data_IF_025404723703
#
_entry.id   IF_025404723703
#
_cell.length_a   1.000
_cell.length_b   1.000
_cell.length_c   1.000
_cell.angle_alpha   90.00
_cell.angle_beta   90.00
_cell.angle_gamma   90.00
#
_symmetry.space_group_name_H-M   'P 1'
#
loop_
_entity.id
_entity.type
_entity.pdbx_description
1 polymer ?
#
# COMPACT_ATOMS: atom_id res chain seq x y z
N UNK A 1 54.76 -15.38 -33.90
CA UNK A 1 53.35 -15.07 -34.78
C UNK A 1 51.97 -15.73 -33.69
N UNK A 2 52.35 -16.62 -33.44
CA UNK A 2 51.45 -17.47 -33.07
C UNK A 2 50.45 -17.02 -31.14
N UNK A 3 51.65 -16.11 -30.22
CA UNK A 3 50.76 -15.25 -28.97
C UNK A 3 50.49 -13.49 -29.41
N UNK A 4 50.80 -13.36 -31.16
CA UNK A 4 50.12 -12.11 -30.90
C UNK A 4 48.69 -11.94 -31.67
N UNK A 5 47.86 -13.19 -31.98
CA UNK A 5 47.34 -13.25 -32.43
C UNK A 5 46.05 -13.35 -31.46
N UNK A 6 46.47 -14.23 -30.49
CA UNK A 6 45.59 -14.59 -28.98
C UNK A 6 45.36 -13.10 -28.31
N UNK A 7 46.61 -12.22 -28.63
CA UNK A 7 46.16 -10.65 -27.59
C UNK A 7 44.83 -10.09 -28.20
N UNK A 8 44.49 -10.12 -29.71
CA UNK A 8 44.29 -9.34 -30.42
C UNK A 8 42.51 -10.01 -30.16
N UNK A 9 42.35 -11.31 -30.05
CA UNK A 9 41.37 -11.41 -30.12
C UNK A 9 40.53 -11.92 -29.23
N UNK A 10 41.59 -11.47 -27.60
CA UNK A 10 41.13 -11.28 -26.14
C UNK A 10 40.64 -9.47 -26.24
N UNK A 11 41.42 -8.85 -27.28
CA UNK A 11 41.12 -7.28 -26.94
C UNK A 11 39.51 -6.98 -27.68
N UNK A 12 39.18 -7.66 -28.70
CA UNK A 12 38.52 -7.67 -29.26
C UNK A 12 37.11 -8.00 -28.85
N UNK A 13 37.06 -9.04 -27.78
CA UNK A 13 35.95 -9.78 -27.18
C UNK A 13 35.82 -8.83 -26.33
N UNK A 14 36.56 -8.10 -25.71
CA UNK A 14 36.22 -6.93 -24.40
C UNK A 14 35.63 -5.63 -24.91
N UNK A 15 36.26 -5.43 -26.20
CA UNK A 15 35.42 -4.61 -26.93
C UNK A 15 33.82 -4.25 -27.61
N UNK A 16 33.62 -5.79 -27.88
CA UNK A 16 32.31 -6.22 -28.14
C UNK A 16 31.45 -6.50 -26.91
N UNK A 17 31.91 -6.74 -25.99
CA UNK A 17 31.42 -7.23 -24.37
C UNK A 17 30.70 -5.61 -24.06
N UNK A 18 31.79 -4.64 -24.04
CA UNK A 18 31.60 -2.89 -23.58
C UNK A 18 30.77 -1.92 -23.99
N UNK A 19 30.12 -2.69 -25.55
CA UNK A 19 29.08 -1.89 -26.25
C UNK A 19 27.80 -2.65 -25.83
N UNK A 20 27.20 -3.09 -24.98
CA UNK A 20 25.86 -3.84 -25.34
C UNK A 20 25.46 -4.15 -23.72
N UNK A 21 25.72 -3.22 -22.49
CA UNK A 21 25.33 -3.25 -21.54
C UNK A 21 24.95 -1.08 -21.58
N UNK A 22 24.49 -1.24 -22.74
CA UNK A 22 23.37 0.19 -22.77
C UNK A 22 22.04 -0.65 -21.90
N UNK A 23 21.77 -0.11 -20.45
CA UNK A 23 21.23 -0.28 -19.89
C UNK A 23 19.84 0.20 -20.64
N UNK A 24 18.77 -0.79 -20.92
CA UNK A 24 17.96 -0.14 -21.69
C UNK A 24 16.89 0.75 -20.31
N UNK A 25 17.06 1.90 -20.43
CA UNK A 25 16.50 2.83 -19.78
C UNK A 25 15.18 3.21 -20.88
N UNK A 26 13.83 1.98 -20.64
CA UNK A 26 12.77 2.17 -20.39
C UNK A 26 12.27 3.49 -20.58
N UNK A 27 12.34 4.23 -21.58
CA UNK A 27 11.37 5.69 -21.91
C UNK A 27 9.95 4.83 -21.48
N UNK A 28 9.94 5.61 -20.13
CA UNK A 28 8.68 5.29 -19.69
C UNK A 28 7.80 5.88 -20.44
N UNK A 29 7.12 5.75 -21.11
CA UNK A 29 5.39 6.39 -22.05
C UNK A 29 5.12 7.22 -20.48
N UNK A 30 4.80 8.82 -20.54
CA UNK A 30 4.38 9.38 -19.81
C UNK A 30 2.94 8.48 -19.25
N UNK A 31 2.41 7.68 -18.06
CA UNK A 31 1.27 7.20 -17.50
C UNK A 31 0.29 8.39 -18.13
N UNK A 32 -0.29 8.08 -18.71
CA UNK A 32 -1.54 9.11 -18.87
C UNK A 32 -2.09 9.25 -17.81
N UNK A 33 -2.52 10.31 -16.70
CA UNK A 33 -2.99 10.54 -16.00
C UNK A 33 -4.39 11.30 -16.24
N UNK A 34 -5.29 10.57 -16.17
CA UNK A 34 -6.74 10.77 -16.40
C UNK A 34 -6.95 11.17 -14.51
N UNK A 35 -7.20 12.46 -14.54
CA UNK A 35 -7.30 13.13 -13.08
C UNK A 35 -9.11 12.11 -13.06
N UNK A 36 -8.49 11.35 -11.75
CA UNK A 36 -10.18 11.15 -11.24
C UNK A 36 -11.38 11.90 -10.94
N UNK A 37 -12.55 11.30 -11.36
CA UNK A 37 -13.38 12.13 -11.25
C UNK A 37 -14.00 12.16 -10.26
N UNK A 38 -13.77 10.98 -9.16
CA UNK A 38 -14.55 11.07 -8.29
C UNK A 38 -13.78 10.79 -7.20
N UNK A 39 -14.02 10.62 -5.76
CA UNK A 39 -13.46 10.23 -4.49
C UNK A 39 -13.64 8.72 -4.53
N UNK A 40 -14.89 7.78 -4.95
CA UNK A 40 -14.73 6.42 -4.91
C UNK A 40 -13.67 6.12 -5.55
N UNK A 41 -12.97 6.62 -6.66
CA UNK A 41 -12.19 5.90 -7.54
C UNK A 41 -10.68 5.57 -6.86
N UNK A 42 -10.12 6.87 -5.97
CA UNK A 42 -8.56 6.46 -5.51
C UNK A 42 -9.16 6.15 -4.16
N UNK A 43 -10.25 6.07 -3.57
CA UNK A 43 -10.38 5.49 -1.88
C UNK A 43 -10.28 3.85 -2.09
N UNK A 44 -11.44 3.46 -3.01
CA UNK A 44 -11.96 2.10 -3.38
C UNK A 44 -11.20 1.37 -4.32
N UNK A 45 -10.56 1.77 -5.34
CA UNK A 45 -9.52 0.94 -6.11
C UNK A 45 -7.83 0.41 -5.63
N UNK A 46 -7.97 0.91 -4.48
CA UNK A 46 -6.67 0.43 -3.79
C UNK A 46 -7.12 -0.91 -3.03
N UNK A 47 -8.47 -1.28 -2.83
CA UNK A 47 -8.30 -2.66 -2.56
C UNK A 47 -9.59 -3.53 -3.34
N UNK A 48 -10.45 -2.87 -4.25
CA UNK A 48 -10.98 -3.25 -5.20
C UNK A 48 -11.28 -3.06 -6.41
N UNK A 49 -11.45 -3.66 -7.64
CA UNK A 49 -11.39 -3.34 -8.73
C UNK A 49 -12.74 -2.50 -8.68
N UNK A 50 -12.78 -1.69 -9.49
CA UNK A 50 -14.36 -0.63 -9.52
C UNK A 50 -15.32 -1.55 -10.08
N UNK A 51 -14.88 -2.46 -11.45
CA UNK A 51 -15.58 -3.41 -11.77
C UNK A 51 -16.53 -3.92 -10.70
N UNK A 52 -16.06 -4.76 -9.72
CA UNK A 52 -15.83 -5.77 -8.50
C UNK A 52 -17.69 -4.84 -7.76
N UNK A 53 -16.83 -3.58 -7.24
CA UNK A 53 -17.78 -2.21 -6.57
C UNK A 53 -18.71 -2.43 -7.13
N UNK A 54 -18.96 -2.21 -8.49
CA UNK A 54 -19.99 -2.06 -9.54
C UNK A 54 -20.81 -2.97 -9.66
N UNK A 55 -20.32 -4.56 -9.55
CA UNK A 55 -20.38 -5.55 -10.15
C UNK A 55 -22.26 -5.78 -10.53
N UNK A 56 -23.40 -5.99 -8.64
CA UNK A 56 -23.99 -5.46 -8.35
C UNK A 56 -24.99 -4.46 -8.56
N UNK A 57 -25.92 -4.38 -8.77
CA UNK A 57 -26.71 -3.22 -8.26
C UNK A 57 -27.01 -3.04 -6.59
N UNK A 58 -27.19 -1.98 -5.90
CA UNK A 58 -27.37 -1.97 -4.69
C UNK A 58 -28.37 -1.10 -4.67
N UNK A 59 -29.41 -0.74 -3.34
CA UNK A 59 -30.19 0.41 -2.98
C UNK A 59 -29.72 1.27 -2.40
N UNK A 60 -29.50 2.56 -1.60
CA UNK A 60 -29.47 3.56 -0.96
C UNK A 60 -28.77 2.90 0.45
N UNK A 61 -29.68 2.09 1.22
CA UNK A 61 -29.20 1.56 2.16
C UNK A 61 -28.32 0.54 2.00
N UNK A 62 -27.72 -0.09 0.78
CA UNK A 62 -26.98 -1.23 1.08
C UNK A 62 -25.70 -0.51 0.43
N UNK A 63 -25.83 0.35 -0.07
CA UNK A 63 -24.49 1.45 -0.37
C UNK A 63 -23.82 2.23 0.71
N UNK A 64 -24.78 2.92 1.82
CA UNK A 64 -24.87 2.98 3.45
C UNK A 64 -24.11 2.17 4.01
N UNK A 65 -24.64 0.84 4.01
CA UNK A 65 -24.29 -0.01 4.91
C UNK A 65 -22.55 -0.75 4.43
N UNK A 66 -23.17 -0.85 2.96
CA UNK A 66 -21.10 -1.45 2.30
C UNK A 66 -20.40 -0.10 2.52
N UNK A 67 -20.25 1.24 2.49
CA UNK A 67 -19.52 2.18 2.72
C UNK A 67 -19.01 2.41 4.20
N UNK A 68 -19.56 1.61 5.05
CA UNK A 68 -19.72 2.05 6.67
C UNK A 68 -19.01 1.15 6.76
N UNK A 69 -18.89 -0.58 6.09
CA UNK A 69 -17.92 -1.43 6.99
C UNK A 69 -16.29 -1.34 6.34
N UNK A 70 -16.69 -0.25 5.24
CA UNK A 70 -14.95 -0.47 4.83
C UNK A 70 -14.32 0.83 5.49
N UNK A 71 -15.32 2.26 6.16
CA UNK A 71 -14.76 3.07 7.22
C UNK A 71 -14.28 2.21 8.48
N UNK A 72 -15.17 1.42 8.59
CA UNK A 72 -15.27 0.61 10.44
C UNK A 72 -13.59 -0.34 9.81
N UNK A 73 -13.31 -1.04 8.69
CA UNK A 73 -12.44 -1.43 8.19
C UNK A 73 -11.08 -0.70 8.59
N UNK A 74 -11.44 0.47 7.50
CA UNK A 74 -10.28 1.47 7.81
C UNK A 74 -10.63 3.19 8.15
N UNK A 75 -11.21 3.55 9.05
CA UNK A 75 -11.39 4.85 9.11
C UNK A 75 -10.62 5.56 9.27
N UNK A 76 -8.77 5.73 9.18
CA UNK A 76 -8.20 6.62 8.72
C UNK A 76 -7.64 6.97 7.52
N UNK A 77 -8.11 5.42 6.47
CA UNK A 77 -8.42 5.68 5.19
C UNK A 77 -9.46 6.38 4.20
N UNK A 78 -10.67 6.04 5.38
CA UNK A 78 -11.68 6.34 4.48
C UNK A 78 -12.95 7.38 5.86
N UNK A 79 -12.73 8.60 5.98
CA UNK A 79 -13.14 8.96 7.42
C UNK A 79 -14.64 9.38 7.11
N UNK A 80 -15.44 9.01 8.04
CA UNK A 80 -17.17 9.40 7.89
C UNK A 80 -17.28 10.69 6.65
N UNK A 81 -17.09 11.68 6.77
CA UNK A 81 -17.15 12.74 5.94
C UNK A 81 -16.92 12.33 4.41
N UNK A 82 -15.67 11.75 4.33
CA UNK A 82 -15.26 11.16 3.17
C UNK A 82 -16.31 9.95 2.23
N UNK A 83 -16.80 9.39 3.26
CA UNK A 83 -17.51 8.32 2.99
C UNK A 83 -19.36 8.78 2.61
N UNK A 84 -19.88 9.89 3.11
CA UNK A 84 -21.26 10.69 3.35
C UNK A 84 -20.82 11.26 1.55
N UNK A 85 -19.49 11.43 1.01
CA UNK A 85 -19.32 12.29 0.40
C UNK A 85 -19.10 11.25 -1.30
N UNK A 86 -18.79 9.86 -0.58
CA UNK A 86 -18.42 8.48 -1.97
C UNK A 86 -20.02 8.25 -1.94
N UNK A 87 -20.83 8.02 -1.06
CA UNK A 87 -21.87 7.36 -1.11
C UNK A 87 -22.87 8.54 -1.52
N UNK A 88 -22.76 9.88 -1.84
CA UNK A 88 -23.31 10.74 -2.52
C UNK A 88 -23.05 11.02 -3.96
N UNK A 89 -21.42 10.71 -4.44
CA UNK A 89 -21.22 10.55 -5.67
C UNK A 89 -21.68 9.10 -6.20
N UNK A 90 -21.73 8.06 -5.82
CA UNK A 90 -22.19 6.49 -5.85
C UNK A 90 -23.69 6.23 -6.33
N UNK A 91 -24.74 7.03 -5.67
CA UNK A 91 -25.64 7.47 -5.80
C UNK A 91 -25.95 8.36 -7.29
N UNK A 92 -25.34 9.62 -8.02
CA UNK A 92 -25.20 10.44 -8.80
C UNK A 92 -26.13 11.75 -8.18
N UNK A 93 -25.97 11.48 -6.41
CA UNK A 93 -26.89 12.73 -6.19
C UNK A 93 -26.18 14.39 -6.39
N UNK A 94 -24.15 14.22 -6.76
CA UNK A 94 -23.98 15.43 -7.10
C UNK A 94 -22.52 15.14 -8.69
N UNK A 95 -24.01 15.35 -8.99
CA UNK A 95 -23.71 15.63 -11.14
C UNK A 95 -22.52 16.62 -10.92
N UNK A 96 -22.71 17.19 -10.48
CA UNK A 96 -21.91 18.82 -10.65
C UNK A 96 -20.59 19.41 -9.62
N UNK A 97 -20.63 18.02 -8.97
CA UNK A 97 -19.64 18.90 -8.01
C UNK A 97 -18.19 17.27 -8.53
N UNK A 98 -17.63 17.62 -9.12
CA UNK A 98 -16.29 16.83 -9.98
C UNK A 98 -15.24 17.32 -9.39
N UNK A 99 -14.88 16.06 -8.31
CA UNK A 99 -13.02 16.50 -8.04
C UNK A 99 -12.90 17.57 -7.10
N UNK A 100 -14.15 17.53 -6.06
CA UNK A 100 -13.70 17.84 -4.67
C UNK A 100 -13.00 17.12 -3.80
N UNK A 101 -11.60 16.65 -4.34
CA UNK A 101 -10.96 15.87 -2.92
C UNK A 101 -11.10 16.53 -2.06
N UNK A 102 -10.87 16.06 -0.66
CA UNK A 102 -10.34 16.94 0.34
C UNK A 102 -8.82 17.29 0.44
N UNK A 103 -8.51 18.48 1.42
CA UNK A 103 -7.29 18.95 1.26
C UNK A 103 -6.52 18.04 1.60
N UNK A 104 -4.92 18.24 1.12
CA UNK A 104 -4.01 17.15 1.46
C UNK A 104 -4.32 16.51 2.91
N UNK A 105 -4.44 15.25 3.22
CA UNK A 105 -4.31 14.61 4.54
C UNK A 105 -3.13 14.46 5.12
N UNK A 106 -2.95 14.83 6.25
CA UNK A 106 -1.78 14.43 7.31
C UNK A 106 -2.25 13.35 7.71
N UNK A 107 -1.49 12.45 7.55
CA UNK A 107 -1.31 10.46 8.11
C UNK A 107 -0.78 10.51 9.51
N UNK A 108 -0.83 10.26 10.48
CA UNK A 108 0.04 9.67 11.48
C UNK A 108 0.61 8.07 11.34
N UNK A 109 -0.09 7.30 10.55
CA UNK A 109 0.16 6.40 10.03
C UNK A 109 1.47 6.50 8.49
N UNK A 110 2.53 6.33 8.79
CA UNK A 110 3.39 6.46 7.99
C UNK A 110 3.11 5.21 6.18
N UNK A 111 2.48 4.32 6.72
CA UNK A 111 1.69 3.57 5.68
C UNK A 111 0.89 3.85 5.20
N UNK A 112 0.06 4.73 5.28
CA UNK A 112 -0.94 5.28 5.09
C UNK A 112 -0.82 6.41 4.18
N UNK A 113 0.11 7.25 4.90
CA UNK A 113 1.14 8.17 3.72
C UNK A 113 1.56 7.63 2.70
N UNK A 114 2.44 6.93 2.73
CA UNK A 114 3.06 6.38 1.61
C UNK A 114 1.85 5.92 1.01
N UNK A 115 0.70 5.68 1.12
CA UNK A 115 -0.80 4.39 0.07
C UNK A 115 -1.09 6.00 -0.74
N UNK A 116 -1.16 6.66 0.12
CA UNK A 116 -2.05 7.89 -0.43
C UNK A 116 -1.23 8.92 -1.62
N UNK A 117 0.06 8.70 -1.12
CA UNK A 117 1.22 9.96 -1.97
C UNK A 117 2.01 8.54 -3.18
N UNK A 118 2.27 8.12 -2.80
CA UNK A 118 3.16 7.21 -3.92
C UNK A 118 2.19 6.47 -5.23
N UNK A 119 1.35 5.82 -4.41
CA UNK A 119 0.12 5.08 -5.09
C UNK A 119 -0.97 5.43 -6.22
N UNK A 120 -0.67 6.62 -5.77
CA UNK A 120 -1.67 7.09 -6.90
C UNK A 120 -1.38 7.18 -8.17
N UNK A 121 0.31 7.14 -8.70
CA UNK A 121 0.72 7.08 -9.93
C UNK A 121 1.71 5.66 -10.32
N UNK A 122 2.39 5.18 -9.20
CA UNK A 122 2.63 3.95 -9.10
C UNK A 122 1.83 2.69 -8.83
N UNK A 123 1.94 1.52 -8.97
CA UNK A 123 1.76 -0.05 -8.32
C UNK A 123 2.61 0.22 -7.32
N UNK A 124 1.76 -0.36 -6.46
CA UNK A 124 2.11 -0.48 -5.02
C UNK A 124 3.72 -1.95 -5.37
N UNK A 125 3.89 -2.48 -5.78
CA UNK A 125 4.64 -3.93 -6.57
C UNK A 125 5.94 -3.34 -7.07
N UNK A 126 5.70 -2.13 -7.46
CA UNK A 126 7.03 -1.62 -8.45
C UNK A 126 7.74 -0.93 -7.18
N UNK A 127 7.44 -0.19 -6.48
CA UNK A 127 7.76 0.53 -5.28
C UNK A 127 8.59 -0.35 -4.26
N UNK A 128 7.68 -1.63 -3.84
CA UNK A 128 8.25 -2.46 -2.85
C UNK A 128 9.58 -3.24 -3.56
N UNK A 129 8.95 -3.69 -4.74
CA UNK A 129 10.62 -4.47 -5.28
C UNK A 129 12.03 -3.87 -5.81
N UNK A 130 11.42 -2.62 -5.60
CA UNK A 130 12.88 -2.09 -6.09
C UNK A 130 14.18 -1.88 -4.83
N UNK A 131 15.31 -2.63 -5.72
CA UNK A 131 16.31 -2.13 -4.77
C UNK A 131 16.79 -0.85 -4.93
N UNK A 132 17.01 -0.65 -3.62
CA UNK A 132 17.69 0.63 -3.44
C UNK A 132 18.45 1.04 -2.40
N UNK A 133 19.29 1.58 -2.35
CA UNK A 133 20.20 1.82 -0.49
C UNK A 133 19.20 3.15 -0.44
N UNK A 134 19.44 3.83 1.02
CA UNK A 134 18.91 4.78 1.93
C UNK A 134 18.95 6.42 0.93
N UNK A 135 20.00 6.53 0.46
CA UNK A 135 20.32 7.50 -0.51
C UNK A 135 19.46 7.78 -1.49
N UNK A 136 19.59 6.08 -2.20
CA UNK A 136 18.76 6.23 -3.55
C UNK A 136 17.12 6.32 -3.33
N UNK A 137 16.74 6.20 -2.24
CA UNK A 137 15.69 6.20 -1.70
C UNK A 137 14.91 7.80 -1.43
N UNK A 138 15.82 8.68 -0.69
CA UNK A 138 15.80 9.95 -0.41
C UNK A 138 15.46 10.77 -1.63
N UNK A 139 16.67 10.44 -3.14
CA UNK A 139 16.84 11.35 -3.98
C UNK A 139 15.73 11.03 -4.97
N UNK A 140 14.87 9.63 -4.53
CA UNK A 140 13.56 9.01 -5.55
C UNK A 140 12.52 10.01 -5.16
N UNK A 141 12.21 10.05 -3.92
CA UNK A 141 11.24 10.69 -2.89
C UNK A 141 10.88 12.45 -3.14
N UNK A 142 12.33 12.83 -3.42
CA UNK A 142 12.61 14.37 -3.39
C UNK A 142 12.38 14.34 -4.79
N UNK A 143 12.50 13.46 -5.92
CA UNK A 143 12.36 13.57 -7.46
C UNK A 143 10.54 13.54 -7.49
N UNK A 144 10.10 12.55 -6.96
CA UNK A 144 8.79 12.51 -6.78
C UNK A 144 8.23 13.80 -6.52
N UNK A 145 7.99 14.44 -5.42
CA UNK A 145 7.61 15.47 -4.51
C UNK A 145 8.24 16.61 -5.94
N UNK A 146 9.79 16.85 -6.86
CA UNK A 146 9.95 17.99 -7.45
C UNK A 146 8.33 17.92 -8.86
N UNK A 147 8.37 16.62 -9.03
CA UNK A 147 7.65 16.27 -10.28
C UNK A 147 6.12 16.51 -10.04
N UNK A 148 5.41 16.12 -9.21
CA UNK A 148 3.98 16.23 -8.40
C UNK A 148 3.66 17.11 -6.99
N UNK A 149 4.34 18.41 -6.79
CA UNK A 149 4.51 19.44 -5.54
C UNK A 149 2.96 19.38 -5.14
N UNK A 150 1.77 19.21 -5.52
CA UNK A 150 0.34 19.16 -4.85
C UNK A 150 0.60 17.93 -4.12
N UNK A 151 1.13 16.89 -4.57
CA UNK A 151 0.52 15.41 -3.67
C UNK A 151 1.70 15.45 -2.08
N UNK A 152 2.76 16.18 -1.67
CA UNK A 152 3.36 16.12 -0.97
C UNK A 152 2.82 17.43 0.01
N UNK A 153 3.56 17.03 1.06
CA UNK A 153 4.02 18.06 2.41
C UNK A 153 4.76 17.88 2.36
N UNK A 154 6.09 18.90 2.98
CA UNK A 154 7.07 19.52 2.68
C UNK A 154 8.07 17.85 4.45
N UNK A 155 6.91 17.73 5.21
CA UNK A 155 6.89 17.12 5.99
C UNK A 155 6.65 15.40 5.89
N UNK A 156 6.27 15.28 4.60
CA UNK A 156 5.70 14.01 4.45
C UNK A 156 7.55 13.15 4.11
N UNK A 157 7.87 13.88 3.49
CA UNK A 157 9.29 13.30 2.66
C UNK A 157 10.20 12.48 3.75
N UNK A 158 10.62 13.20 5.14
CA UNK A 158 11.29 12.25 6.11
C UNK A 158 10.55 11.16 6.51
N UNK A 159 9.09 11.13 6.02
CA UNK A 159 8.69 10.05 7.17
C UNK A 159 8.21 8.59 6.01
N UNK A 160 7.84 9.26 4.28
CA UNK A 160 7.81 8.25 3.11
C UNK A 160 9.29 7.34 3.18
N UNK A 161 10.65 8.24 3.64
CA UNK A 161 11.78 7.83 2.96
C UNK A 161 12.33 6.87 3.93
N UNK A 162 11.66 7.21 5.39
CA UNK A 162 12.03 6.25 6.92
C UNK A 162 11.25 4.99 6.17
N UNK A 163 10.20 5.12 6.06
CA UNK A 163 9.36 3.84 5.82
C UNK A 163 10.10 3.33 4.45
N UNK A 164 9.79 3.64 3.79
CA UNK A 164 10.52 2.95 2.56
C UNK A 164 11.77 2.10 2.19
N UNK A 165 12.63 3.10 3.42
CA UNK A 165 14.02 2.05 4.00
C UNK A 165 13.95 1.12 4.77
N UNK A 166 13.31 0.44 5.52
CA UNK A 166 12.42 -0.13 6.89
C UNK A 166 12.05 -0.99 6.14
N UNK A 167 10.93 -0.46 5.13
CA UNK A 167 10.47 -1.81 4.26
C UNK A 167 11.31 -2.68 3.22
N UNK A 168 11.94 -2.00 2.53
CA UNK A 168 12.82 -2.40 1.92
C UNK A 168 13.68 -3.14 2.18
N UNK A 169 14.66 -3.49 3.25
CA UNK A 169 15.19 -4.04 4.18
C UNK A 169 14.28 -5.18 5.10
N UNK A 170 13.25 -5.19 4.97
CA UNK A 170 12.20 -6.28 4.99
C UNK A 170 11.85 -7.01 3.84
N UNK A 171 11.89 -6.47 2.98
CA UNK A 171 11.32 -7.10 1.82
C UNK A 171 12.20 -7.81 0.93
N UNK A 172 13.96 -7.39 1.23
CA UNK A 172 15.02 -7.95 0.53
C UNK A 172 15.47 -9.00 1.52
N UNK A 173 15.43 -9.00 2.99
CA UNK A 173 16.48 -9.91 3.80
C UNK A 173 15.30 -10.94 4.55
N UNK A 174 14.14 -10.66 4.23
CA UNK A 174 13.07 -11.84 4.87
C UNK A 174 12.68 -13.08 4.36
N UNK A 175 13.08 -14.07 4.31
CA UNK A 175 12.87 -15.26 3.42
C UNK A 175 11.14 -15.26 3.19
N UNK A 176 10.66 -14.91 4.24
CA UNK A 176 8.79 -14.61 4.26
C UNK A 176 8.25 -14.00 3.24
N UNK A 177 9.37 -12.51 2.87
CA UNK A 177 8.78 -11.38 2.21
C UNK A 177 9.08 -11.99 0.77
N UNK A 178 9.90 -12.38 0.18
CA UNK A 178 10.23 -13.38 -0.95
C UNK A 178 9.06 -14.61 -1.12
N UNK A 179 8.35 -14.81 -0.52
CA UNK A 179 7.60 -15.72 -0.14
C UNK A 179 5.81 -14.89 -1.11
N UNK A 180 5.59 -14.06 -0.13
CA UNK A 180 4.74 -13.00 -0.18
C UNK A 180 5.24 -12.48 -1.93
N UNK A 181 5.90 -12.07 -2.08
CA UNK A 181 6.01 -11.66 -3.47
C UNK A 181 5.61 -12.62 -4.77
N UNK A 182 6.71 -14.09 -4.68
CA UNK A 182 6.40 -15.00 -5.24
C UNK A 182 5.16 -15.69 -5.63
N UNK A 183 4.44 -15.67 -4.46
CA UNK A 183 3.02 -16.17 -4.70
C UNK A 183 1.62 -15.03 -4.41
N UNK A 184 1.69 -14.07 -3.00
CA UNK A 184 0.23 -13.38 -3.14
C UNK A 184 0.33 -12.25 -4.35
N UNK A 185 1.85 -11.56 -4.72
CA UNK A 185 1.85 -10.25 -5.47
C UNK A 185 1.70 -10.99 -6.96
N UNK A 186 1.59 -12.46 -7.41
CA UNK A 186 1.49 -12.32 -8.90
C UNK A 186 0.32 -12.00 -9.61
N UNK A 187 -0.90 -12.39 -8.35
CA UNK A 187 -2.42 -12.34 -8.86
C UNK A 187 -2.87 -10.61 -8.99
N UNK A 188 -2.52 -10.28 -8.01
CA UNK A 188 -3.06 -8.69 -7.15
C UNK A 188 -1.94 -7.68 -6.77
N UNK A 189 -1.99 -6.77 -6.59
CA UNK A 189 -0.92 -5.84 -6.29
C UNK A 189 -1.14 -5.88 -4.87
N UNK A 190 0.11 -5.46 -3.86
CA UNK A 190 0.44 -5.32 -2.67
C UNK A 190 -0.74 -4.74 -1.73
N UNK A 191 -1.15 -3.36 -2.51
CA UNK A 191 -2.27 -2.34 -1.83
C UNK A 191 -3.50 -3.21 -0.82
N UNK A 192 -4.03 -4.24 -1.87
CA UNK A 192 -4.92 -4.82 -0.66
C UNK A 192 -4.73 -5.69 0.28
N UNK A 193 -3.11 -6.35 0.74
CA UNK A 193 -2.61 -6.35 1.50
C UNK A 193 -2.22 -5.66 2.72
N UNK A 194 -1.62 -4.25 2.32
CA UNK A 194 -1.14 -3.18 2.57
C UNK A 194 -1.95 -2.07 3.46
N UNK A 195 -2.93 -2.37 3.39
CA UNK A 195 -4.28 -1.95 3.43
C UNK A 195 -4.75 -2.26 4.85
N UNK A 196 -5.06 -3.55 5.18
CA UNK A 196 -5.85 -4.39 6.10
C UNK A 196 -5.05 -4.18 7.06
N UNK A 197 -5.46 -4.25 8.37
CA UNK A 197 -5.04 -4.25 9.59
C UNK A 197 -5.95 -5.61 10.27
N UNK A 198 -5.27 -6.75 10.72
CA UNK A 198 -6.01 -7.73 11.34
C UNK A 198 -5.40 -8.90 12.24
N UNK A 199 -6.13 -9.48 13.05
CA UNK A 199 -5.20 -10.28 14.09
C UNK A 199 -4.74 -11.19 13.16
N UNK A 200 -3.94 -12.70 13.96
CA UNK A 200 -3.66 -13.48 13.67
C UNK A 200 -4.76 -14.42 13.27
N UNK A 201 -5.56 -14.92 13.72
CA UNK A 201 -6.88 -15.78 13.13
C UNK A 201 -7.55 -14.89 11.88
N UNK A 202 -7.43 -13.35 12.05
CA UNK A 202 -8.16 -13.71 10.86
C UNK A 202 -7.14 -13.48 9.35
N UNK A 203 -6.10 -13.32 9.53
CA UNK A 203 -4.96 -13.36 8.62
C UNK A 203 -4.59 -14.85 8.07
N UNK A 204 -5.05 -15.77 9.19
CA UNK A 204 -4.36 -17.28 9.11
C UNK A 204 -6.13 -17.75 8.10
N UNK A 205 -6.97 -17.12 8.26
CA UNK A 205 -8.58 -17.26 7.43
C UNK A 205 -8.35 -16.77 6.19
N UNK A 206 -7.92 -15.30 5.90
CA UNK A 206 -7.75 -14.77 5.02
C UNK A 206 -6.40 -15.37 3.92
N UNK A 207 -5.29 -15.54 4.17
CA UNK A 207 -4.53 -16.50 3.22
C UNK A 207 -5.57 -18.58 3.31
N UNK A 208 -5.76 -18.59 4.08
CA UNK A 208 -6.76 -19.85 3.58
C UNK A 208 -7.62 -20.00 2.77
N UNK A 209 -8.52 -18.73 2.54
CA UNK A 209 -9.44 -18.31 1.33
C UNK A 209 -8.69 -18.33 0.02
N UNK A 210 -7.30 -17.61 0.46
CA UNK A 210 -6.38 -17.35 -0.67
C UNK A 210 -6.08 -18.81 -1.31
N UNK A 211 -5.66 -19.27 -0.50
CA UNK A 211 -5.45 -21.13 -1.20
C UNK A 211 -6.39 -21.74 -1.65
N UNK A 212 -7.94 -21.88 -1.11
CA UNK A 212 -8.59 -22.27 -1.49
C UNK A 212 -9.08 -21.44 -2.80
N UNK A 213 -9.33 -20.17 -2.88
CA UNK A 213 -9.65 -19.50 -4.18
C UNK A 213 -8.45 -19.84 -5.34
N UNK A 214 -7.24 -20.05 -5.24
CA UNK A 214 -6.22 -20.73 -5.85
C UNK A 214 -6.04 -21.85 -6.52
N UNK A 215 -6.68 -22.88 -5.47
CA UNK A 215 -7.02 -24.70 -6.39
C UNK A 215 -8.57 -24.36 -6.64
N UNK A 216 -9.21 -23.48 -6.71
CA UNK A 216 -10.46 -23.55 -7.19
C UNK A 216 -10.39 -22.92 -8.64
N UNK A 217 -9.99 -21.47 -8.72
CA UNK A 217 -9.52 -21.17 -10.24
C UNK A 217 -8.29 -21.48 -10.57
N UNK A 218 -6.94 -21.86 -10.10
CA UNK A 218 -5.99 -22.12 -10.94
C UNK A 218 -5.80 -23.40 -10.99
N UNK A 219 -6.40 -24.61 -10.48
CA UNK A 219 -6.24 -26.28 -10.14
C UNK A 219 -4.83 -26.00 -9.36
N UNK A 220 -4.11 -25.20 -8.55
CA UNK A 220 -2.92 -25.67 -8.03
C UNK A 220 -2.81 -25.35 -6.90
N UNK A 221 -2.33 -26.10 -5.85
CA UNK A 221 -1.69 -25.81 -4.64
C UNK A 221 -0.42 -25.70 -4.45
N UNK A 222 -1.28 -23.71 -3.85
CA UNK A 222 -0.46 -22.29 -4.55
C UNK A 222 0.72 -22.19 -3.44
N UNK A 223 1.03 -22.93 -1.87
CA UNK A 223 1.70 -23.04 -1.03
C UNK A 223 1.38 -23.83 0.01
N UNK A 224 2.42 -24.50 0.25
CA UNK A 224 2.46 -25.59 1.43
C UNK A 224 1.98 -24.88 2.55
N UNK A 225 1.90 -25.96 3.87
CA UNK A 225 1.99 -25.79 5.06
C UNK A 225 2.42 -24.94 5.67
N UNK A 226 4.23 -24.91 5.51
CA UNK A 226 5.43 -24.67 5.99
C UNK A 226 4.83 -22.84 5.30
N UNK A 227 4.74 -23.04 4.20
CA UNK A 227 4.73 -21.65 3.56
C UNK A 227 3.59 -20.66 4.39
N UNK A 228 2.72 -21.46 4.24
CA UNK A 228 1.36 -20.51 5.46
C UNK A 228 1.65 -20.43 6.04
N UNK A 229 2.58 -20.81 7.49
CA UNK A 229 2.74 -20.36 8.80
C UNK A 229 3.24 -19.13 8.10
N UNK A 230 4.85 -19.32 7.73
CA UNK A 230 5.61 -18.28 7.34
C UNK A 230 4.68 -17.16 6.74
N UNK A 231 4.01 -16.97 5.50
CA UNK A 231 3.19 -16.01 5.00
C UNK A 231 2.39 -15.25 6.24
N UNK A 232 1.83 -16.19 7.17
CA UNK A 232 0.77 -15.38 8.49
C UNK A 232 1.54 -14.64 8.96
N UNK A 233 2.94 -15.03 9.64
CA UNK A 233 4.06 -14.42 10.44
C UNK A 233 4.29 -13.45 10.27
N UNK A 234 4.74 -13.19 8.67
CA UNK A 234 5.47 -12.21 8.27
C UNK A 234 3.81 -10.86 7.88
N UNK A 235 3.00 -11.44 7.79
CA UNK A 235 1.19 -10.54 7.78
C UNK A 235 1.21 -9.95 9.17
N UNK A 236 1.48 -11.02 10.21
CA UNK A 236 1.64 -10.65 11.52
C UNK A 236 2.00 -9.57 11.81
N UNK A 237 3.42 -9.86 11.14
CA UNK A 237 4.80 -8.73 12.02
C UNK A 237 4.50 -7.34 11.43
N UNK A 238 4.15 -7.66 10.09
CA UNK A 238 4.08 -6.27 9.64
C UNK A 238 2.64 -5.51 9.63
N UNK A 239 1.60 -6.16 9.50
CA UNK A 239 -0.11 -5.77 9.37
C UNK A 239 -0.67 -6.10 10.42
N UNK A 240 -0.33 -6.80 11.55
CA UNK A 240 -0.91 -7.30 12.87
C UNK A 240 -1.74 -5.97 13.39
N UNK A 241 -2.84 -6.13 14.07
CA UNK A 241 -3.49 -5.07 14.60
C UNK A 241 -2.18 -4.74 15.97
N UNK A 242 -1.95 -3.90 16.23
CA UNK A 242 -0.87 -3.57 17.67
C UNK A 242 -2.24 -4.51 18.74
N UNK A 243 -1.90 -5.33 20.01
CA UNK A 243 -2.80 -5.57 21.30
C UNK A 243 -3.01 -3.80 21.24
N UNK A 244 -4.43 -3.36 21.59
CA UNK A 244 -4.73 -2.48 21.86
C UNK A 244 -4.31 -2.05 22.87
N UNK A 245 -3.38 -1.34 23.67
CA UNK A 245 -2.82 -0.71 24.77
C UNK A 245 -3.68 0.21 25.39
N UNK A 246 -3.76 -0.62 27.02
CA UNK A 246 -4.70 -0.12 27.36
C UNK A 246 -4.97 1.48 27.57
N UNK A 247 -6.28 1.98 27.35
CA UNK A 247 -7.11 3.08 27.22
C UNK A 247 -7.04 3.31 29.19
N UNK A 248 -5.79 3.32 29.95
CA UNK A 248 -5.84 3.83 31.19
C UNK A 248 -5.66 5.42 30.53
N UNK A 249 -6.63 6.28 30.57
CA UNK A 249 -7.18 7.64 30.76
C UNK A 249 -6.71 7.52 32.13
N UNK A 250 -5.47 8.53 32.38
CA UNK A 250 -4.68 9.53 33.57
C UNK A 250 -6.20 10.58 33.66
N UNK A 251 -6.79 9.84 34.47
CA UNK A 251 -8.02 10.67 34.63
C UNK A 251 -7.45 11.56 36.06
N UNK A 252 -6.88 12.65 35.57
CA UNK A 252 -6.79 13.68 36.51
C UNK A 252 -7.57 13.72 37.79
N UNK A 253 -7.20 13.21 38.89
CA UNK A 253 -7.95 13.30 40.36
C UNK A 253 -7.15 14.66 41.05
N UNK A 254 -7.82 15.98 40.26
CA UNK A 254 -8.39 17.25 40.63
C UNK A 254 -9.37 17.45 41.16
N UNK A 255 -9.68 17.26 42.84
CA UNK A 255 -10.53 17.96 43.50
C UNK A 255 -12.11 17.46 43.41
N UNK A 256 -12.41 17.41 44.56
CA UNK A 256 -13.89 18.38 45.46
C UNK A 256 -13.95 17.35 46.77
N UNK A 257 -12.97 17.41 47.58
CA UNK A 257 -13.83 17.49 48.97
C UNK A 257 -14.59 18.81 49.76
N UNK A 258 -15.81 19.03 49.89
CA UNK A 258 -16.10 19.87 50.45
C UNK A 258 -17.85 20.09 50.27
N UNK A 259 -18.17 18.68 51.55
CA UNK A 259 -19.41 19.55 51.77
C UNK A 259 -19.85 18.42 53.56
N UNK A 260 -18.84 18.88 54.63
CA UNK A 260 -19.89 19.35 55.49
C UNK A 260 -21.04 19.02 56.32
N UNK A 261 -20.79 18.25 56.98
CA UNK A 261 -22.11 18.45 58.25
C UNK A 261 -21.35 18.65 60.00
N UNK A 262 -21.42 19.38 60.93
CA UNK A 262 -22.49 20.08 61.51
C UNK A 262 -23.30 18.78 61.86
N UNK A 263 -22.89 17.97 63.14
CA UNK A 263 -23.21 18.89 64.50
C UNK A 263 -22.63 17.71 65.63
#
# INVERSE_FOLDING_TARGET
MRNFCTLVIVFTIHVLFSQTYVQSQEVEKPFPYESWKYLYEPKCSKCHTLERVFADPKTEDEWRICVNIMIQKSPLWITQEEGEQIIAEILGAKKDVVGSFPKKKQYDDARLLFIDRCTKCHSMNRILLADKTPEEWNETVKRMRDNAPDLFLDEDLPVITEYLIKRGTIMRDDVAAKKVVDKCLICHDANRIFLERKTRRDWEETVADMRLLAREELKKDWFTHHEFKVIVDLLVKTQGLEPEDSGASKKEAGNENQKSSKQ
#
